data_IF_667988634007
#
_entry.id   IF_667988634007
#
_cell.length_a   1.000
_cell.length_b   1.000
_cell.length_c   1.000
_cell.angle_alpha   90.00
_cell.angle_beta   90.00
_cell.angle_gamma   90.00
#
_symmetry.space_group_name_H-M   'P 1'
#
loop_
_entity.id
_entity.type
_entity.pdbx_description
1 polymer ?
#
# COMPACT_ATOMS: atom_id res chain seq x y z
N UNK A 1 22.27 16.86 23.70
CA UNK A 1 21.44 17.23 25.23
C UNK A 1 19.83 17.62 24.12
N UNK A 2 19.32 16.75 24.24
CA UNK A 2 17.56 16.80 23.87
C UNK A 2 16.83 17.03 24.76
N UNK A 3 16.32 18.64 24.17
CA UNK A 3 15.17 19.13 25.04
C UNK A 3 14.07 18.43 24.51
N UNK A 4 13.14 17.59 25.34
CA UNK A 4 12.17 16.98 25.40
C UNK A 4 11.49 18.10 25.45
N UNK A 5 10.38 18.82 24.12
CA UNK A 5 9.77 19.70 24.48
C UNK A 5 8.36 18.70 24.53
N UNK A 6 7.73 18.73 26.47
CA UNK A 6 6.57 18.12 26.35
C UNK A 6 5.55 19.66 26.43
N UNK A 7 5.22 19.48 24.91
CA UNK A 7 3.67 20.66 24.63
C UNK A 7 2.84 20.21 25.61
N UNK A 8 2.34 20.33 26.84
CA UNK A 8 1.16 20.70 27.66
C UNK A 8 0.31 21.46 26.30
N UNK A 9 -0.54 20.62 25.40
CA UNK A 9 -1.75 21.14 25.24
C UNK A 9 -2.57 21.92 25.86
N UNK A 10 -3.00 22.80 26.00
CA UNK A 10 -3.79 23.56 26.80
C UNK A 10 -5.01 23.08 26.41
N UNK A 11 -6.53 22.89 27.11
CA UNK A 11 -7.90 22.58 26.58
C UNK A 11 -8.15 23.62 24.99
N UNK A 12 -8.79 23.22 24.25
CA UNK A 12 -9.20 23.94 23.43
C UNK A 12 -10.26 24.42 23.42
N UNK A 13 -11.12 25.60 22.91
CA UNK A 13 -12.87 25.86 23.15
C UNK A 13 -13.36 25.01 22.66
N UNK A 14 -12.95 23.74 21.77
CA UNK A 14 -13.83 22.73 21.73
C UNK A 14 -14.07 21.79 22.80
N UNK A 15 -12.69 21.38 23.38
CA UNK A 15 -12.53 20.67 24.42
C UNK A 15 -13.65 21.20 25.59
N UNK A 16 -13.39 22.50 26.32
CA UNK A 16 -14.07 23.45 27.15
C UNK A 16 -15.82 22.66 26.85
N UNK A 17 -15.94 22.82 25.36
CA UNK A 17 -17.56 22.90 25.24
C UNK A 17 -17.80 21.43 24.90
N UNK A 18 -17.50 20.34 24.99
CA UNK A 18 -17.10 18.84 25.31
C UNK A 18 -17.53 18.62 26.26
N UNK A 19 -16.49 19.11 27.55
CA UNK A 19 -16.57 18.86 28.55
C UNK A 19 -18.17 19.68 29.08
N UNK A 20 -18.53 20.58 28.59
CA UNK A 20 -19.63 21.24 29.37
C UNK A 20 -20.99 20.34 29.00
N UNK A 21 -20.51 19.94 27.53
CA UNK A 21 -21.85 19.35 26.77
C UNK A 21 -21.74 18.14 27.54
N UNK A 22 -21.12 16.94 27.92
CA UNK A 22 -21.09 16.00 29.16
C UNK A 22 -21.19 16.06 29.90
N UNK A 23 -20.98 17.35 30.83
CA UNK A 23 -21.36 17.45 32.42
C UNK A 23 -23.61 18.23 32.06
N UNK A 24 -24.21 18.38 31.18
CA UNK A 24 -25.14 18.65 31.01
C UNK A 24 -25.85 17.64 30.43
N UNK A 25 -25.63 16.76 29.58
CA UNK A 25 -25.62 15.24 29.47
C UNK A 25 -25.86 14.67 30.65
N UNK A 26 -25.32 14.53 31.83
CA UNK A 26 -25.35 14.41 33.36
C UNK A 26 -26.16 14.37 34.02
N UNK A 27 -26.47 16.26 33.91
CA UNK A 27 -27.41 16.51 34.50
C UNK A 27 -28.81 16.27 34.04
N UNK A 28 -29.02 15.63 33.15
CA UNK A 28 -30.16 15.89 32.06
C UNK A 28 -30.72 16.65 31.52
N UNK A 29 -29.98 17.55 31.38
CA UNK A 29 -30.32 19.15 30.45
C UNK A 29 -29.92 18.47 29.14
N UNK A 30 -30.98 17.82 27.96
CA UNK A 30 -30.56 17.47 27.09
C UNK A 30 -30.57 18.86 25.83
N UNK A 31 -31.33 20.05 26.30
CA UNK A 31 -31.00 21.27 25.07
C UNK A 31 -29.88 21.59 25.87
N UNK A 32 -28.86 21.92 27.16
CA UNK A 32 -27.67 21.87 26.79
C UNK A 32 -26.39 21.55 26.42
N UNK A 33 -26.95 20.04 26.90
CA UNK A 33 -25.93 19.22 25.64
C UNK A 33 -26.25 19.19 24.65
N UNK A 34 -27.04 19.40 23.59
CA UNK A 34 -27.36 19.87 22.47
C UNK A 34 -26.42 20.97 21.92
N UNK A 35 -26.80 22.07 22.55
CA UNK A 35 -26.08 23.47 22.11
C UNK A 35 -24.12 23.78 22.42
N UNK A 36 -23.94 22.86 23.14
CA UNK A 36 -22.33 22.67 23.70
C UNK A 36 -21.75 21.54 22.88
N UNK A 37 -22.64 20.66 22.68
CA UNK A 37 -21.69 19.60 21.22
C UNK A 37 -22.02 19.87 19.86
N UNK A 38 -22.77 21.20 20.02
CA UNK A 38 -23.03 21.77 18.60
C UNK A 38 -21.50 22.14 18.26
N UNK A 39 -21.10 23.14 19.76
CA UNK A 39 -20.34 23.91 19.69
C UNK A 39 -18.92 23.90 19.12
N UNK A 40 -18.65 22.24 20.14
CA UNK A 40 -17.66 21.23 20.13
C UNK A 40 -17.40 20.38 18.64
N UNK A 41 -18.22 19.94 18.13
CA UNK A 41 -17.57 19.50 16.87
C UNK A 41 -18.07 20.69 15.70
N UNK A 42 -18.20 22.09 15.89
CA UNK A 42 -17.71 23.10 14.96
C UNK A 42 -16.34 23.65 15.19
N UNK A 43 -15.76 23.15 16.21
CA UNK A 43 -14.14 23.49 17.01
C UNK A 43 -13.50 22.10 16.21
N UNK A 44 -11.88 22.50 16.55
CA UNK A 44 -10.67 21.34 16.28
C UNK A 44 -11.07 20.47 17.54
N UNK A 45 -11.04 19.52 17.80
CA UNK A 45 -11.11 18.25 18.35
C UNK A 45 -9.88 17.13 17.77
N UNK A 46 -9.28 16.94 18.82
CA UNK A 46 -8.19 15.74 18.73
C UNK A 46 -9.31 13.97 18.38
N UNK A 47 -8.73 13.31 17.47
CA UNK A 47 -8.94 12.53 17.38
C UNK A 47 -10.20 11.63 18.26
N UNK A 48 -9.88 11.23 19.48
CA UNK A 48 -10.40 10.72 20.71
C UNK A 48 -11.53 11.43 21.10
N UNK A 49 -11.09 12.72 21.08
CA UNK A 49 -11.90 13.90 21.87
C UNK A 49 -12.99 13.78 20.95
N UNK A 50 -13.08 13.79 19.19
CA UNK A 50 -14.10 13.87 18.71
C UNK A 50 -15.13 12.38 18.74
N UNK A 51 -14.37 11.33 18.79
CA UNK A 51 -15.09 10.18 19.10
C UNK A 51 -15.45 10.39 20.48
N UNK A 52 -15.32 10.97 21.57
CA UNK A 52 -15.88 10.80 23.04
C UNK A 52 -17.29 11.85 22.48
N UNK A 53 -17.27 12.66 21.52
CA UNK A 53 -18.46 13.87 20.70
C UNK A 53 -19.49 13.08 20.07
N UNK A 54 -18.95 12.32 19.15
CA UNK A 54 -19.79 11.42 18.88
C UNK A 54 -20.53 10.33 19.07
N UNK A 55 -19.90 10.07 20.01
CA UNK A 55 -21.02 8.89 21.15
C UNK A 55 -22.04 9.63 21.95
N UNK A 56 -21.57 11.11 22.55
CA UNK A 56 -22.36 11.67 23.03
C UNK A 56 -23.70 12.35 21.86
N UNK A 57 -23.40 12.40 21.27
CA UNK A 57 -24.13 12.89 19.98
C UNK A 57 -25.05 11.65 19.73
N UNK A 58 -24.71 10.54 19.65
CA UNK A 58 -25.61 9.10 19.38
C UNK A 58 -26.53 8.79 20.83
N UNK A 59 -25.84 9.24 22.18
CA UNK A 59 -26.56 9.30 23.24
C UNK A 59 -27.80 10.45 23.55
N UNK A 60 -27.38 11.49 22.62
CA UNK A 60 -28.65 12.42 23.00
C UNK A 60 -29.52 12.19 21.84
N UNK A 61 -29.18 12.02 20.96
CA UNK A 61 -30.31 11.37 19.49
C UNK A 61 -31.04 10.38 20.15
N UNK A 62 -30.76 9.43 20.90
CA UNK A 62 -31.16 8.37 21.39
C UNK A 62 -32.12 8.88 22.62
N UNK A 63 -32.10 9.89 23.25
CA UNK A 63 -32.87 10.55 24.17
C UNK A 63 -33.82 11.42 23.96
N UNK A 64 -33.52 11.94 22.94
CA UNK A 64 -34.55 12.57 22.01
C UNK A 64 -35.31 11.52 20.71
N UNK A 65 -35.40 10.51 20.98
CA UNK A 65 -35.72 9.38 19.93
C UNK A 65 -35.84 9.65 18.79
N UNK A 66 -34.28 9.73 18.06
CA UNK A 66 -34.37 10.19 16.45
C UNK A 66 -33.11 9.30 16.42
N UNK A 67 -34.15 7.84 16.23
CA UNK A 67 -32.58 6.83 15.87
C UNK A 67 -32.29 7.14 14.28
N UNK A 68 -32.48 7.44 13.49
CA UNK A 68 -31.72 8.23 12.05
C UNK A 68 -30.44 8.94 12.67
N UNK A 69 -30.41 10.06 13.78
CA UNK A 69 -29.58 10.70 14.02
C UNK A 69 -28.59 10.07 14.97
N UNK A 70 -29.12 9.33 15.65
CA UNK A 70 -27.84 8.44 16.20
C UNK A 70 -26.89 7.10 15.09
N UNK A 71 -27.56 6.64 14.32
CA UNK A 71 -27.40 6.13 13.36
C UNK A 71 -26.41 7.04 12.74
N UNK A 72 -26.27 7.72 12.61
CA UNK A 72 -25.08 8.72 11.07
C UNK A 72 -24.31 9.36 12.58
N UNK A 73 -24.37 9.42 13.73
CA UNK A 73 -23.36 9.69 14.57
C UNK A 73 -21.98 8.20 14.81
N UNK A 74 -23.37 7.44 15.10
CA UNK A 74 -22.38 5.79 15.17
C UNK A 74 -21.55 5.82 14.17
N UNK A 75 -22.33 5.85 12.39
CA UNK A 75 -21.04 6.01 11.55
C UNK A 75 -20.10 6.89 11.52
N UNK A 76 -20.51 8.17 11.60
CA UNK A 76 -19.18 9.03 11.87
C UNK A 76 -17.93 8.53 13.12
N UNK A 77 -18.45 7.94 13.63
CA UNK A 77 -17.60 7.76 15.25
C UNK A 77 -16.79 6.66 14.44
N UNK A 78 -17.88 5.51 13.42
CA UNK A 78 -16.60 4.60 12.95
C UNK A 78 -15.89 5.11 12.06
N UNK A 79 -15.85 5.96 11.15
CA UNK A 79 -14.79 6.36 10.25
C UNK A 79 -13.61 7.53 11.08
N UNK A 80 -13.88 7.70 12.17
CA UNK A 80 -12.51 8.37 12.74
C UNK A 80 -11.79 7.20 13.66
N UNK A 81 -13.00 6.17 14.22
CA UNK A 81 -12.00 4.98 14.93
C UNK A 81 -13.21 3.90 14.69
N UNK A 82 -12.75 3.13 13.33
CA UNK A 82 -13.14 1.47 12.94
C UNK A 82 -12.90 0.52 14.55
N UNK A 83 -12.71 0.85 14.82
CA UNK A 83 -12.37 -0.65 16.23
C UNK A 83 -13.08 0.16 17.15
N UNK A 84 -13.72 1.06 17.55
CA UNK A 84 -14.35 1.28 18.67
C UNK A 84 -15.11 0.31 19.21
N UNK A 85 -15.05 0.46 20.93
CA UNK A 85 -15.80 -0.66 21.38
C UNK A 85 -16.49 -0.29 22.54
N UNK A 86 -17.52 0.40 22.59
CA UNK A 86 -17.97 1.38 23.92
C UNK A 86 -18.58 0.42 24.65
N UNK A 87 -17.86 0.36 26.02
CA UNK A 87 -17.88 -0.57 27.32
C UNK A 87 -19.26 0.41 28.05
N UNK A 88 -19.82 0.01 28.46
CA UNK A 88 -21.04 0.61 29.77
C UNK A 88 -22.13 1.24 29.16
N UNK A 89 -22.32 1.13 27.99
CA UNK A 89 -23.50 2.29 27.11
C UNK A 89 -24.79 1.60 27.44
N UNK A 90 -25.77 2.12 26.86
CA UNK A 90 -27.00 2.01 27.37
C UNK A 90 -27.40 0.87 26.53
N UNK A 91 -28.31 -0.17 26.02
CA UNK A 91 -28.54 -1.54 25.69
C UNK A 91 -29.06 -0.93 24.13
N UNK A 92 -29.90 -0.06 23.91
CA UNK A 92 -29.80 0.85 22.65
C UNK A 92 -29.04 0.89 21.90
N UNK A 93 -27.94 1.77 22.25
CA UNK A 93 -26.94 1.85 21.65
C UNK A 93 -25.71 1.21 21.74
N UNK A 94 -26.20 0.04 22.43
CA UNK A 94 -25.03 -1.41 22.09
C UNK A 94 -25.14 -1.66 21.00
N UNK A 95 -26.80 -1.93 20.71
CA UNK A 95 -27.46 -2.69 19.77
C UNK A 95 -27.52 -1.82 18.48
N UNK A 96 -27.41 -0.32 18.45
CA UNK A 96 -27.03 0.72 17.13
C UNK A 96 -25.46 0.00 16.83
N UNK A 97 -24.30 -0.22 17.94
CA UNK A 97 -22.89 0.42 17.44
C UNK A 97 -22.69 -1.48 16.97
N UNK A 98 -23.37 -2.44 17.28
CA UNK A 98 -23.52 -3.75 16.57
C UNK A 98 -23.75 -3.47 15.04
N UNK A 99 -24.95 -3.40 15.08
CA UNK A 99 -25.94 -3.28 13.98
C UNK A 99 -24.85 -2.41 13.00
N UNK A 100 -24.15 -1.33 13.20
CA UNK A 100 -23.85 -0.34 12.03
C UNK A 100 -22.22 -0.33 12.13
N UNK A 101 -21.62 -1.56 12.96
CA UNK A 101 -20.46 -1.91 12.85
C UNK A 101 -19.54 -2.19 11.35
N UNK A 102 -18.67 -1.74 11.06
CA UNK A 102 -17.98 -1.84 9.60
C UNK A 102 -17.45 -3.52 9.73
N UNK A 103 -17.53 -4.16 8.71
CA UNK A 103 -17.09 -5.60 8.27
C UNK A 103 -15.66 -5.39 8.82
N UNK A 104 -15.17 -6.34 9.38
CA UNK A 104 -13.68 -6.50 9.80
C UNK A 104 -12.61 -6.26 8.18
N UNK A 105 -11.61 -5.38 8.45
CA UNK A 105 -10.81 -5.83 6.49
C UNK A 105 -10.42 -7.14 6.48
N UNK A 106 -10.31 -6.89 5.02
CA UNK A 106 -10.40 -8.75 4.86
C UNK A 106 -8.99 -9.49 4.83
N UNK A 107 -8.92 -10.78 4.94
CA UNK A 107 -7.60 -10.98 5.81
C UNK A 107 -6.41 -10.68 4.71
N UNK A 108 -5.39 -10.36 4.82
CA UNK A 108 -4.18 -10.46 4.00
C UNK A 108 -4.31 -11.58 2.68
N UNK A 109 -4.45 -11.69 1.33
CA UNK A 109 -4.06 -12.75 0.63
C UNK A 109 -2.60 -12.88 0.08
N UNK A 110 -2.28 -13.79 -0.20
CA UNK A 110 -1.25 -14.32 -1.00
C UNK A 110 -1.32 -14.27 -2.22
N UNK A 111 -0.27 -13.42 -3.12
CA UNK A 111 -0.50 -13.80 -4.44
C UNK A 111 0.90 -14.43 -4.94
N UNK A 112 0.88 -15.17 -6.06
CA UNK A 112 2.08 -15.93 -6.30
C UNK A 112 1.67 -15.30 -8.08
N UNK A 113 2.75 -15.56 -8.92
CA UNK A 113 3.69 -14.88 -10.13
C UNK A 113 4.43 -15.53 -10.74
N UNK A 114 4.00 -15.82 -11.93
CA UNK A 114 5.51 -16.21 -12.64
C UNK A 114 5.12 -15.72 -14.17
N UNK A 115 6.26 -15.05 -14.85
CA UNK A 115 6.04 -14.68 -15.87
C UNK A 115 7.56 -14.65 -16.97
N UNK A 116 7.05 -15.14 -18.06
CA UNK A 116 7.96 -15.03 -19.06
C UNK A 116 8.33 -13.77 -20.03
N UNK A 117 9.36 -13.52 -19.95
CA UNK A 117 9.44 -12.02 -20.30
C UNK A 117 10.71 -11.84 -22.11
N UNK A 118 10.73 -11.13 -22.52
CA UNK A 118 11.74 -9.95 -23.14
C UNK A 118 12.33 -9.22 -22.83
N UNK A 119 13.68 -9.29 -22.75
CA UNK A 119 14.37 -8.07 -22.20
C UNK A 119 15.32 -7.12 -23.00
N UNK A 120 15.14 -6.15 -22.98
CA UNK A 120 15.42 -5.20 -24.08
C UNK A 120 16.42 -4.59 -22.92
N UNK A 121 17.83 -4.26 -23.70
CA UNK A 121 19.38 -3.39 -23.27
C UNK A 121 18.96 -2.40 -24.13
N UNK A 122 19.46 -1.32 -23.18
CA UNK A 122 19.83 0.57 -23.66
C UNK A 122 20.81 0.58 -22.78
N UNK A 123 21.11 1.53 -23.34
CA UNK A 123 23.01 2.41 -22.65
C UNK A 123 24.03 1.58 -23.23
N UNK A 124 25.40 2.17 -22.47
CA UNK A 124 26.19 0.88 -23.32
C UNK A 124 26.36 -0.27 -23.03
N UNK A 125 25.25 -0.87 -22.54
CA UNK A 125 25.47 -2.28 -22.34
C UNK A 125 25.14 -3.13 -24.15
N UNK A 126 23.65 -2.07 -24.61
CA UNK A 126 23.43 -1.78 -25.94
C UNK A 126 24.13 -2.73 -26.86
N UNK A 127 25.16 -1.68 -26.99
CA UNK A 127 26.17 -1.89 -27.82
C UNK A 127 26.96 -3.40 -28.12
N UNK A 128 26.92 -3.94 -26.76
CA UNK A 128 27.58 -5.24 -26.65
C UNK A 128 26.98 -6.28 -26.93
N UNK A 129 25.65 -6.33 -25.97
CA UNK A 129 24.60 -7.45 -26.06
C UNK A 129 23.46 -7.11 -26.89
N UNK A 130 22.95 -8.79 -27.10
CA UNK A 130 21.67 -8.27 -27.42
C UNK A 130 20.57 -8.47 -26.36
N UNK A 131 19.52 -7.87 -27.00
CA UNK A 131 18.01 -8.90 -26.47
C UNK A 131 17.86 -9.89 -25.84
N UNK A 132 17.40 -10.13 -24.71
CA UNK A 132 17.41 -11.10 -23.97
C UNK A 132 15.80 -12.22 -23.75
N UNK A 133 15.73 -13.46 -23.28
CA UNK A 133 14.60 -14.03 -22.87
C UNK A 133 14.87 -14.14 -21.44
N UNK A 134 14.15 -13.77 -20.68
CA UNK A 134 14.11 -14.38 -19.03
C UNK A 134 12.70 -14.78 -18.24
N UNK A 135 12.98 -15.59 -17.32
CA UNK A 135 11.62 -15.77 -16.64
C UNK A 135 11.75 -15.04 -15.29
N UNK A 136 10.77 -14.84 -14.44
CA UNK A 136 10.24 -14.55 -12.89
C UNK A 136 9.51 -14.72 -12.49
N UNK A 137 9.74 -15.03 -11.24
CA UNK A 137 9.03 -15.24 -10.33
C UNK A 137 8.67 -14.83 -8.83
N UNK A 138 7.73 -14.73 -8.63
CA UNK A 138 7.27 -13.76 -7.44
C UNK A 138 6.01 -14.03 -6.50
N UNK A 139 6.05 -13.60 -4.98
CA UNK A 139 5.06 -13.96 -4.37
C UNK A 139 4.48 -12.41 -3.50
N UNK A 140 4.03 -12.33 -3.56
CA UNK A 140 3.44 -10.84 -2.71
C UNK A 140 2.01 -11.06 -1.74
N UNK A 141 2.07 -10.15 -0.43
CA UNK A 141 0.86 -9.89 0.23
C UNK A 141 0.22 -9.10 -0.02
N UNK A 142 -1.42 -9.08 -0.54
CA UNK A 142 -2.05 -7.97 -0.74
C UNK A 142 -2.84 -7.60 0.64
N UNK A 143 -2.34 -6.48 0.47
CA UNK A 143 -3.21 -5.35 2.01
C UNK A 143 -4.39 -4.72 1.62
N UNK A 144 -5.18 -4.55 2.38
CA UNK A 144 -6.61 -3.74 1.78
C UNK A 144 -6.93 -3.66 0.63
N UNK A 145 -6.67 -4.80 -0.16
CA UNK A 145 -7.50 -5.10 -1.26
C UNK A 145 -6.22 -3.98 -2.30
N UNK A 146 -5.71 -3.31 -2.14
CA UNK A 146 -4.78 -2.42 -3.31
C UNK A 146 -3.50 -2.14 -2.89
N UNK A 147 -3.02 -2.25 -1.67
CA UNK A 147 -1.43 -2.78 -1.27
C UNK A 147 -1.06 -3.55 -1.47
N UNK A 148 0.09 -3.96 -2.43
CA UNK A 148 0.72 -5.46 -2.52
C UNK A 148 2.42 -4.97 -1.94
N UNK A 149 2.95 -5.77 -0.76
CA UNK A 149 4.09 -6.05 -0.81
C UNK A 149 4.86 -7.38 -1.69
N UNK A 150 5.63 -7.17 -2.39
CA UNK A 150 6.17 -8.33 -3.40
C UNK A 150 7.37 -8.66 -3.37
N UNK A 151 8.00 -9.88 -3.21
CA UNK A 151 9.30 -10.57 -3.13
C UNK A 151 9.44 -11.12 -4.61
N UNK A 152 10.06 -10.80 -5.49
CA UNK A 152 10.13 -10.93 -6.59
C UNK A 152 11.89 -11.87 -6.95
N UNK A 153 12.30 -12.89 -7.53
CA UNK A 153 13.47 -13.36 -8.50
C UNK A 153 13.34 -13.60 -9.64
N UNK A 154 14.42 -12.64 -10.40
CA UNK A 154 14.52 -12.78 -11.77
C UNK A 154 15.77 -13.82 -12.30
N UNK A 155 15.45 -13.71 -13.73
CA UNK A 155 17.02 -14.80 -14.19
C UNK A 155 16.22 -14.02 -15.95
N UNK A 156 17.18 -13.57 -16.83
CA UNK A 156 17.66 -13.59 -17.89
C UNK A 156 19.08 -13.70 -18.82
N UNK A 157 19.04 -14.71 -20.15
CA UNK A 157 20.22 -14.51 -20.43
C UNK A 157 20.18 -13.40 -21.94
N UNK A 158 21.43 -12.96 -22.06
CA UNK A 158 21.24 -12.30 -23.23
C UNK A 158 22.54 -12.79 -24.30
N UNK A 159 22.39 -12.77 -25.61
CA UNK A 159 23.63 -13.04 -26.41
C UNK A 159 24.55 -11.87 -26.61
N UNK A 160 25.75 -12.28 -26.75
CA UNK A 160 26.77 -11.16 -27.39
C UNK A 160 26.38 -10.84 -29.08
N UNK A 161 26.39 -9.72 -28.97
CA UNK A 161 27.05 -8.46 -30.45
C UNK A 161 28.29 -8.90 -30.87
N UNK A 162 29.35 -9.11 -30.08
CA UNK A 162 30.72 -8.95 -30.31
C UNK A 162 31.22 -10.63 -30.07
N UNK A 163 32.19 -10.54 -30.71
CA UNK A 163 32.48 -12.36 -31.06
C UNK A 163 33.63 -12.48 -29.89
N UNK A 164 34.03 -11.14 -29.28
CA UNK A 164 34.77 -11.71 -28.22
C UNK A 164 34.40 -12.15 -26.86
N UNK A 165 33.25 -11.92 -27.13
CA UNK A 165 32.11 -12.47 -25.17
C UNK A 165 31.43 -13.96 -26.02
N UNK A 166 30.90 -14.46 -24.66
CA UNK A 166 30.17 -15.37 -25.04
C UNK A 166 28.41 -15.43 -24.22
N UNK A 167 27.96 -14.88 -23.11
CA UNK A 167 27.05 -14.40 -22.51
C UNK A 167 27.02 -13.09 -21.82
N UNK A 168 25.73 -12.96 -21.50
CA UNK A 168 25.44 -12.24 -19.93
C UNK A 168 24.37 -12.50 -19.62
N UNK A 169 24.80 -13.11 -18.39
CA UNK A 169 23.61 -13.74 -17.22
C UNK A 169 23.11 -12.47 -16.59
N UNK A 170 22.28 -12.70 -15.97
CA UNK A 170 21.14 -11.45 -15.18
C UNK A 170 20.30 -12.01 -13.60
N UNK A 171 20.70 -12.33 -13.02
CA UNK A 171 19.72 -13.39 -11.73
C UNK A 171 19.63 -11.54 -10.93
N UNK A 172 18.71 -11.37 -10.53
CA UNK A 172 18.14 -10.31 -9.49
C UNK A 172 17.24 -10.91 -8.51
N UNK A 173 17.21 -10.54 -6.98
CA UNK A 173 16.45 -10.52 -6.33
C UNK A 173 16.03 -9.38 -6.11
N UNK A 174 13.99 -8.88 -5.90
CA UNK A 174 14.54 -7.34 -5.39
C UNK A 174 12.76 -8.18 -4.34
N UNK A 175 12.59 -6.70 -3.50
CA UNK A 175 11.56 -6.69 -2.67
C UNK A 175 10.88 -5.26 -3.04
N UNK A 176 9.39 -4.54 -2.51
CA UNK A 176 9.06 -3.69 -2.81
C UNK A 176 7.34 -3.33 -2.42
N UNK A 177 6.95 -2.30 -2.89
CA UNK A 177 5.13 -2.11 -2.39
C UNK A 177 4.61 -1.47 -3.71
N UNK A 178 3.47 -1.61 -4.21
CA UNK A 178 3.04 -1.23 -5.29
C UNK A 178 1.38 -1.47 -4.98
N UNK A 179 0.68 -0.50 -5.95
CA UNK A 179 -0.48 -0.52 -5.77
C UNK A 179 -1.17 -1.52 -6.61
N UNK A 180 -2.37 -1.89 -6.28
CA UNK A 180 -3.37 -2.61 -7.87
C UNK A 180 -4.71 -1.45 -7.16
N UNK A 181 -5.28 -1.93 -8.74
CA UNK A 181 -6.66 -1.83 -9.15
C UNK A 181 -7.25 -2.66 -10.10
N UNK A 182 -8.68 -2.72 -9.67
CA UNK A 182 -9.34 -3.57 -10.75
C UNK A 182 -9.98 -2.53 -12.14
N UNK A 183 -10.46 -2.48 -13.27
CA UNK A 183 -10.93 -2.29 -14.09
C UNK A 183 -12.15 -2.82 -14.21
N UNK A 184 -13.14 -3.67 -13.78
CA UNK A 184 -13.81 -4.51 -14.55
C UNK A 184 -13.34 -5.80 -14.84
N UNK A 185 -13.09 -6.57 -15.69
CA UNK A 185 -12.27 -7.97 -15.67
C UNK A 185 -10.93 -7.30 -15.56
N UNK A 186 -10.50 -6.27 -16.16
CA UNK A 186 -8.71 -6.06 -16.09
C UNK A 186 -8.21 -5.96 -14.93
N UNK A 187 -7.72 -6.25 -14.79
CA UNK A 187 -6.29 -5.79 -13.41
C UNK A 187 -5.28 -5.04 -13.77
N UNK A 188 -4.91 -3.61 -12.69
CA UNK A 188 -3.41 -3.27 -12.97
C UNK A 188 -2.67 -2.73 -11.69
N UNK A 189 -1.53 -3.14 -12.18
CA UNK A 189 -0.35 -3.17 -10.86
C UNK A 189 0.58 -2.04 -11.21
N UNK A 190 1.31 -1.68 -10.22
CA UNK A 190 2.16 -0.61 -11.00
C UNK A 190 3.28 -0.76 -8.70
N UNK A 191 4.43 -0.25 -9.28
CA UNK A 191 5.26 -0.05 -7.92
C UNK A 191 6.43 0.16 -7.96
N UNK A 192 7.00 0.32 -7.00
CA UNK A 192 8.75 0.00 -6.80
C UNK A 192 8.63 -0.82 -6.07
N UNK A 193 10.11 -1.37 -6.71
CA UNK A 193 11.34 -2.51 -5.89
C UNK A 193 12.31 -1.88 -5.69
N UNK A 194 13.52 -2.74 -5.14
CA UNK A 194 14.35 -2.22 -4.77
C UNK A 194 15.08 -3.76 -4.11
N UNK A 195 16.29 -3.96 -4.94
CA UNK A 195 16.61 -5.48 -4.41
C UNK A 195 18.42 -5.55 -5.09
N UNK A 196 18.81 -6.68 -5.32
CA UNK A 196 20.52 -6.74 -5.38
C UNK A 196 20.29 -7.71 -7.46
N UNK A 197 21.08 -7.44 -8.08
CA UNK A 197 21.47 -7.85 -9.36
C UNK A 197 22.83 -8.47 -9.03
N UNK A 198 23.06 -9.88 -9.68
CA UNK A 198 24.35 -10.31 -10.54
C UNK A 198 23.87 -10.31 -11.41
N UNK A 199 25.62 -9.50 -12.31
CA UNK A 199 25.66 -9.53 -13.49
C UNK A 199 26.41 -10.40 -13.79
N UNK A 200 26.65 -11.75 -14.43
CA UNK A 200 28.03 -12.71 -15.24
C UNK A 200 28.06 -12.61 -16.48
N UNK A 201 29.23 -11.68 -17.05
CA UNK A 201 29.60 -11.87 -18.35
C UNK A 201 30.75 -12.89 -18.84
N UNK A 202 30.44 -13.38 -19.16
CA UNK A 202 31.55 -14.68 -19.69
C UNK A 202 32.07 -14.12 -21.39
N UNK A 203 33.37 -14.21 -21.27
CA UNK A 203 33.97 -14.39 -22.42
C UNK A 203 35.47 -14.87 -22.67
N UNK A 204 35.42 -14.43 -24.04
CA UNK A 204 37.02 -15.30 -24.71
C UNK A 204 38.31 -14.54 -23.88
N UNK A 205 38.07 -13.26 -23.51
CA UNK A 205 39.48 -12.55 -23.46
C UNK A 205 38.82 -11.93 -21.96
N UNK A 206 37.82 -11.81 -20.94
CA UNK A 206 37.12 -10.80 -19.98
C UNK A 206 36.28 -11.63 -19.32
N UNK A 207 35.73 -12.04 -18.02
CA UNK A 207 35.37 -12.62 -17.23
C UNK A 207 34.94 -11.37 -15.90
N UNK A 208 33.89 -11.53 -15.81
CA UNK A 208 33.58 -9.89 -15.00
C UNK A 208 32.03 -11.02 -14.89
N UNK A 209 32.09 -10.99 -13.07
CA UNK A 209 30.82 -10.86 -11.95
C UNK A 209 30.73 -9.42 -11.20
N UNK A 210 29.83 -8.98 -11.42
CA UNK A 210 29.48 -7.89 -11.00
C UNK A 210 28.18 -8.18 -10.24
N UNK A 211 27.93 -6.73 -8.78
CA UNK A 211 27.01 -7.04 -8.43
C UNK A 211 26.32 -5.61 -8.34
N UNK A 212 24.79 -5.53 -8.39
CA UNK A 212 24.44 -4.11 -8.65
C UNK A 212 23.42 -4.21 -7.16
N UNK A 213 22.91 -2.75 -7.04
CA UNK A 213 21.42 -2.21 -6.30
C UNK A 213 20.42 -2.33 -7.56
N UNK A 214 19.78 -2.83 -7.86
CA UNK A 214 18.49 -2.76 -8.48
C UNK A 214 17.38 -1.58 -8.10
N UNK A 215 16.77 -0.93 -8.83
CA UNK A 215 15.80 -0.35 -8.73
C UNK A 215 14.70 -0.58 -9.99
N UNK A 216 13.74 -1.35 -9.77
CA UNK A 216 12.27 -1.56 -10.68
C UNK A 216 11.19 -0.69 -10.75
N UNK A 217 10.68 -0.28 -11.25
CA UNK A 217 9.27 0.53 -11.44
C UNK A 217 8.15 -0.34 -12.45
N UNK A 218 7.53 -1.51 -11.67
CA UNK A 218 7.00 -2.60 -12.17
C UNK A 218 5.53 -1.75 -12.97
N UNK A 219 5.02 -1.69 -14.06
CA UNK A 219 3.23 -1.64 -14.28
C UNK A 219 2.67 -2.96 -15.04
N UNK A 220 1.70 -3.42 -14.66
CA UNK A 220 1.23 -4.53 -15.54
C UNK A 220 -0.25 -4.06 -15.89
N UNK A 221 -0.49 -4.71 -16.90
CA UNK A 221 -2.15 -5.04 -17.66
C UNK A 221 -2.31 -6.90 -17.33
N UNK A 222 -3.20 -6.87 -16.97
CA UNK A 222 -3.33 -8.67 -16.53
C UNK A 222 -5.16 -8.95 -16.97
N UNK A 223 -5.47 -9.50 -18.35
CA UNK A 223 -6.98 -10.15 -17.84
C UNK A 223 -7.09 -11.55 -17.52
N UNK A 224 -7.03 -11.93 -16.12
CA UNK A 224 -7.80 -13.30 -15.73
C UNK A 224 -8.39 -13.85 -16.59
N UNK A 225 -8.51 -14.68 -16.93
CA UNK A 225 -9.76 -16.10 -17.62
C UNK A 225 -9.27 -17.30 -16.68
N UNK A 226 -8.62 -18.12 -16.53
CA UNK A 226 -8.95 -19.38 -16.08
C UNK A 226 -7.87 -19.35 -15.31
N UNK A 227 -8.45 -19.63 -14.18
CA UNK A 227 -8.10 -19.98 -12.90
C UNK A 227 -6.93 -18.76 -12.56
N UNK A 228 -6.56 -17.81 -12.97
CA UNK A 228 -5.63 -16.59 -12.70
C UNK A 228 -4.74 -16.60 -13.90
N UNK A 229 -5.00 -17.49 -14.83
CA UNK A 229 -4.27 -17.49 -16.52
C UNK A 229 -4.60 -16.52 -17.10
N UNK A 230 -4.21 -15.72 -17.89
CA UNK A 230 -4.93 -15.00 -19.18
C UNK A 230 -3.58 -14.12 -19.79
N UNK A 231 -4.13 -13.42 -20.68
CA UNK A 231 -3.63 -12.58 -21.57
C UNK A 231 -2.88 -11.08 -20.41
N UNK A 232 -1.49 -10.51 -20.42
CA UNK A 232 -1.21 -9.73 -19.86
C UNK A 232 0.03 -8.82 -20.90
N UNK A 233 0.65 -7.84 -20.19
CA UNK A 233 1.26 -7.17 -20.43
C UNK A 233 2.38 -6.43 -19.06
N UNK A 234 3.16 -6.47 -18.89
CA UNK A 234 4.33 -5.91 -18.11
C UNK A 234 5.55 -4.87 -18.77
N UNK A 235 5.29 -4.01 -18.38
CA UNK A 235 6.47 -3.04 -18.31
C UNK A 235 7.64 -3.18 -17.07
N UNK A 236 8.74 -3.41 -16.96
CA UNK A 236 9.58 -2.89 -16.04
C UNK A 236 10.41 -2.37 -15.39
N UNK A 237 10.78 -1.01 -15.89
CA UNK A 237 11.79 -0.26 -16.01
C UNK A 237 12.83 -0.58 -14.60
N UNK A 238 13.98 -0.67 -15.23
CA UNK A 238 14.91 -1.22 -14.20
C UNK A 238 16.69 -0.47 -14.49
N UNK A 239 16.92 0.46 -13.69
CA UNK A 239 18.19 0.89 -12.67
C UNK A 239 18.81 -0.26 -11.96
N UNK A 240 20.05 -0.53 -12.77
CA UNK A 240 21.10 -1.10 -12.28
C UNK A 240 22.03 -0.19 -11.52
N UNK A 241 22.65 0.44 -10.21
CA UNK A 241 23.48 1.20 -9.97
C UNK A 241 25.02 -0.29 -9.20
N UNK A 242 25.86 -0.12 -10.24
CA UNK A 242 27.28 -0.77 -9.81
C UNK A 242 28.21 0.20 -9.43
N UNK A 243 28.72 0.18 -8.34
CA UNK A 243 29.67 0.69 -7.11
C UNK A 243 31.08 -0.52 -7.50
N UNK A 244 32.14 -0.01 -8.34
CA UNK A 244 33.13 -0.39 -8.45
C UNK A 244 34.06 0.59 -8.00
N UNK A 245 35.21 0.00 -7.46
CA UNK A 245 36.88 0.90 -6.58
C UNK A 245 36.90 2.10 -7.38
N UNK A 246 36.98 2.21 -9.31
CA UNK A 246 37.46 3.34 -9.74
C UNK A 246 36.42 3.98 -10.30
N UNK A 247 35.03 3.43 -10.50
CA UNK A 247 33.86 3.91 -11.08
C UNK A 247 32.02 3.42 -10.47
N UNK A 248 31.50 4.90 -10.34
CA UNK A 248 29.85 4.37 -10.27
C UNK A 248 29.23 4.19 -11.83
N UNK A 249 29.10 3.28 -11.74
CA UNK A 249 28.47 3.37 -13.32
C UNK A 249 26.38 2.91 -13.17
N UNK A 250 25.80 3.01 -13.89
CA UNK A 250 24.82 3.16 -14.29
C UNK A 250 23.97 2.41 -15.36
N UNK A 251 23.36 1.41 -15.80
CA UNK A 251 23.29 0.57 -16.77
C UNK A 251 21.26 0.42 -17.13
N UNK A 252 21.06 0.84 -17.86
CA UNK A 252 19.01 0.30 -17.43
C UNK A 252 18.87 -0.37 -18.47
N UNK A 253 17.80 -0.93 -18.07
CA UNK A 253 17.16 -2.19 -18.71
C UNK A 253 15.63 -1.96 -18.76
N UNK A 254 15.21 -2.34 -20.06
CA UNK A 254 13.69 -2.81 -20.15
C UNK A 254 13.05 -3.75 -20.30
N UNK A 255 13.09 -4.62 -18.97
CA UNK A 255 11.91 -5.84 -19.25
C UNK A 255 10.62 -5.73 -19.78
N UNK A 256 10.22 -6.35 -20.84
CA UNK A 256 8.95 -6.33 -20.87
C UNK A 256 8.32 -7.80 -21.48
N UNK A 257 7.53 -8.22 -20.73
CA UNK A 257 6.13 -9.27 -21.08
C UNK A 257 5.00 -9.03 -21.86
N UNK A 258 4.75 -10.11 -23.08
CA UNK A 258 3.67 -9.70 -24.11
C UNK A 258 2.71 -11.25 -23.90
N UNK A 259 1.99 -11.18 -23.30
CA UNK A 259 2.03 -12.99 -23.25
C UNK A 259 0.79 -13.62 -22.56
N UNK A 260 1.21 -14.65 -21.85
CA UNK A 260 0.47 -15.75 -21.14
C UNK A 260 1.19 -15.57 -19.85
N UNK A 261 0.60 -14.93 -18.65
CA UNK A 261 0.58 -14.69 -17.07
C UNK A 261 -0.49 -15.29 -16.38
N UNK A 262 0.27 -16.19 -14.65
CA UNK A 262 -0.26 -16.74 -13.94
C UNK A 262 -0.20 -15.36 -13.04
N UNK A 263 -1.30 -14.66 -12.48
CA UNK A 263 -1.38 -13.76 -11.39
C UNK A 263 -2.50 -13.63 -11.23
N UNK A 264 -2.72 -13.65 -9.72
CA UNK A 264 -3.92 -13.93 -9.13
C UNK A 264 -4.04 -12.23 -7.84
#
# INVERSE_FOLDING_TARGET
MIALLIVLLAPTPADAALDAAVQCYADLDYACAEARLAEALAGELSPEREVQARLHEALLALAWRDEPRARRAVRALYAIDPQHRAEGVPPQLARLLEEERPPPPPPPRLLARADFRASFLFGQDADRWSDGLGVEGGVGLLLFDALVLEAAATWSDHAPKVFSLRGLTLWSVAAGAGLRARLGPLRLSGGLNMGLAHIGADGVLIDQDDYAVLIEAPFDLHWPLLAGFGPGVRVAPRLLLVDDADRAAASYILPVMIGLRYGD
#
